data_IF_368458114914
#
_entry.id   IF_368458114914
#
_cell.length_a   1.000
_cell.length_b   1.000
_cell.length_c   1.000
_cell.angle_alpha   90.00
_cell.angle_beta   90.00
_cell.angle_gamma   90.00
#
_symmetry.space_group_name_H-M   'P 1'
#
loop_
_entity.id
_entity.type
_entity.pdbx_description
1 polymer ?
#
# COMPACT_ATOMS: atom_id res chain seq x y z
N UNK A 1 42.77 19.37 -71.53
CA UNK A 1 42.48 20.57 -71.53
C UNK A 1 41.55 20.64 -69.77
N UNK A 2 42.64 21.87 -69.20
CA UNK A 2 41.96 21.66 -67.91
C UNK A 2 40.74 22.79 -67.85
N UNK A 3 40.03 23.56 -67.01
CA UNK A 3 40.32 24.62 -66.61
C UNK A 3 40.19 24.24 -64.61
N UNK A 4 40.53 25.18 -63.90
CA UNK A 4 40.48 25.43 -62.13
C UNK A 4 40.59 27.00 -61.73
N UNK A 5 39.51 27.52 -60.67
CA UNK A 5 39.17 26.31 -59.20
C UNK A 5 37.96 26.68 -59.30
N UNK A 6 37.38 27.18 -58.07
CA UNK A 6 37.54 27.38 -56.18
C UNK A 6 36.95 26.45 -55.50
N UNK A 7 37.02 26.10 -54.47
CA UNK A 7 37.76 26.65 -53.05
C UNK A 7 35.99 26.96 -52.51
N UNK A 8 36.27 25.62 -51.40
CA UNK A 8 34.95 26.02 -50.55
C UNK A 8 35.49 25.30 -48.99
N UNK A 9 35.66 25.77 -48.24
CA UNK A 9 35.86 25.17 -46.62
C UNK A 9 34.78 24.16 -45.87
N UNK A 10 35.01 23.13 -45.29
CA UNK A 10 34.04 23.27 -43.97
C UNK A 10 34.79 21.67 -43.77
N UNK A 11 34.16 20.87 -42.69
CA UNK A 11 34.60 19.76 -41.54
C UNK A 11 33.86 19.38 -40.54
N UNK A 12 33.74 17.89 -40.81
CA UNK A 12 32.77 17.34 -39.43
C UNK A 12 31.39 17.68 -39.29
N UNK A 13 30.73 16.69 -39.15
CA UNK A 13 29.40 16.38 -38.46
C UNK A 13 29.89 15.12 -37.69
N UNK A 14 30.37 14.71 -36.65
CA UNK A 14 30.29 13.54 -36.01
C UNK A 14 29.05 13.35 -35.22
N UNK A 15 29.12 12.18 -34.70
CA UNK A 15 28.55 11.60 -32.83
C UNK A 15 28.07 12.56 -32.08
N UNK A 16 26.95 12.71 -31.79
CA UNK A 16 26.00 13.21 -30.76
C UNK A 16 26.43 12.11 -29.93
N UNK A 17 26.92 12.49 -28.48
CA UNK A 17 27.40 11.66 -27.37
C UNK A 17 25.93 12.30 -26.71
N UNK A 18 25.20 11.53 -25.39
CA UNK A 18 24.83 11.36 -25.02
C UNK A 18 25.74 11.78 -23.54
N UNK A 19 25.61 13.23 -23.38
CA UNK A 19 27.00 14.06 -22.61
C UNK A 19 27.04 13.30 -21.01
N UNK A 20 27.67 12.73 -20.64
CA UNK A 20 27.98 12.49 -19.21
C UNK A 20 27.94 14.19 -18.56
N UNK A 21 26.82 14.32 -17.36
CA UNK A 21 26.85 15.40 -16.67
C UNK A 21 28.01 15.29 -15.33
N UNK A 22 29.00 16.02 -15.44
CA UNK A 22 30.09 15.43 -14.65
C UNK A 22 29.84 16.17 -13.25
N UNK A 23 29.31 15.56 -11.99
CA UNK A 23 28.71 15.67 -11.15
C UNK A 23 30.24 16.16 -10.24
N UNK A 24 30.23 16.96 -9.50
CA UNK A 24 31.19 17.89 -8.68
C UNK A 24 31.89 16.90 -7.79
N UNK A 25 33.18 16.86 -7.36
CA UNK A 25 33.87 16.09 -6.72
C UNK A 25 33.90 16.54 -5.25
N UNK A 26 33.06 16.17 -4.16
CA UNK A 26 32.91 16.83 -3.06
C UNK A 26 31.17 16.10 -2.08
N UNK A 27 30.84 15.28 -2.94
CA UNK A 27 29.30 14.88 -2.52
C UNK A 27 29.83 13.35 -2.30
N UNK A 28 29.46 12.66 -0.61
CA UNK A 28 29.46 10.78 -0.74
C UNK A 28 28.61 10.33 -1.94
N UNK A 29 29.04 9.34 -1.91
CA UNK A 29 27.96 7.93 -2.62
C UNK A 29 26.77 7.41 -1.76
N UNK A 30 27.60 7.82 -0.57
CA UNK A 30 27.17 6.74 0.29
C UNK A 30 25.44 7.41 0.63
N UNK A 31 24.54 6.67 0.97
CA UNK A 31 22.76 6.58 0.97
C UNK A 31 22.09 7.22 -0.36
N UNK A 32 22.45 6.87 -1.72
CA UNK A 32 21.49 6.48 -2.53
C UNK A 32 20.65 5.30 -2.57
N UNK A 33 19.84 5.14 -1.65
CA UNK A 33 19.40 4.01 -0.99
C UNK A 33 18.37 2.94 -2.33
N UNK A 34 18.61 1.69 -2.36
CA UNK A 34 18.23 0.59 -3.47
C UNK A 34 16.99 0.47 -2.88
N UNK A 35 15.85 1.01 -4.13
CA UNK A 35 14.69 0.51 -3.44
C UNK A 35 13.97 -0.15 -4.21
N UNK A 36 14.40 -0.12 -5.35
CA UNK A 36 13.91 -1.48 -6.66
C UNK A 36 14.71 -2.50 -7.22
N UNK A 37 14.14 -3.54 -7.14
CA UNK A 37 14.77 -4.78 -7.30
C UNK A 37 14.44 -5.67 -7.76
N UNK A 38 15.57 -5.31 -9.00
CA UNK A 38 14.47 -5.93 -10.76
C UNK A 38 14.55 -8.03 -10.70
N UNK A 39 15.01 -8.69 -9.50
CA UNK A 39 14.85 -9.82 -9.10
C UNK A 39 14.53 -10.29 -7.85
N UNK A 40 14.17 -11.19 -7.42
CA UNK A 40 13.58 -12.17 -5.96
C UNK A 40 15.53 -12.44 -5.87
N UNK A 41 16.19 -13.01 -6.73
CA UNK A 41 18.03 -13.13 -5.94
C UNK A 41 18.33 -12.10 -5.56
N UNK A 42 18.59 -10.41 -6.27
CA UNK A 42 18.88 -9.39 -6.07
C UNK A 42 18.06 -8.87 -4.50
N UNK A 43 16.53 -8.88 -4.38
CA UNK A 43 15.89 -8.97 -3.40
C UNK A 43 16.50 -9.73 -2.14
N UNK A 44 16.81 -10.84 -2.40
CA UNK A 44 16.99 -11.81 -1.17
C UNK A 44 18.32 -11.12 -0.78
N UNK A 45 19.41 -11.11 -1.43
CA UNK A 45 21.05 -10.73 -1.64
C UNK A 45 20.69 -9.41 -0.75
N UNK A 46 19.91 -8.72 -0.61
CA UNK A 46 19.83 -7.35 0.24
C UNK A 46 18.71 -7.02 0.86
N UNK A 47 18.29 -8.25 1.39
CA UNK A 47 16.96 -8.08 1.90
C UNK A 47 16.85 -7.03 3.08
N UNK A 48 17.58 -6.97 3.88
CA UNK A 48 17.41 -5.84 4.74
C UNK A 48 17.78 -4.34 4.60
N UNK A 49 18.37 -3.93 3.11
CA UNK A 49 18.00 -2.66 2.61
C UNK A 49 16.73 -2.63 1.76
N UNK A 50 16.26 -3.85 1.53
CA UNK A 50 14.54 -4.04 1.39
C UNK A 50 13.42 -3.26 2.55
N UNK A 51 13.86 -3.88 3.65
CA UNK A 51 13.13 -3.61 4.56
C UNK A 51 13.49 -2.35 5.40
N UNK A 52 14.61 -1.90 5.11
CA UNK A 52 15.22 -0.48 5.46
C UNK A 52 14.42 0.69 4.35
N UNK A 53 14.34 0.62 3.41
CA UNK A 53 13.58 1.25 2.47
C UNK A 53 12.36 1.01 2.49
N UNK A 54 11.81 0.12 2.92
CA UNK A 54 10.56 0.18 3.10
C UNK A 54 9.61 1.01 3.95
N UNK A 55 10.95 0.66 5.48
CA UNK A 55 10.31 1.44 6.98
C UNK A 55 10.87 2.65 6.50
N UNK A 56 11.20 3.48 6.05
CA UNK A 56 11.81 4.84 5.50
C UNK A 56 10.44 5.37 4.14
N UNK A 57 9.22 4.38 3.98
CA UNK A 57 8.19 4.81 3.89
C UNK A 57 8.30 5.34 2.05
N UNK A 58 9.68 4.75 1.42
CA UNK A 58 9.91 4.99 0.21
C UNK A 58 9.52 3.97 -0.69
N UNK A 59 8.59 4.37 -1.77
CA UNK A 59 8.32 3.48 -3.03
C UNK A 59 8.90 1.80 -2.77
N UNK A 60 8.91 0.91 -2.22
CA UNK A 60 10.12 0.21 -2.29
C UNK A 60 9.32 -1.29 -2.75
N UNK A 61 10.07 -1.50 -3.90
CA UNK A 61 9.48 -2.79 -5.20
C UNK A 61 10.44 -3.68 -5.12
N UNK A 62 10.22 -5.09 -5.69
CA UNK A 62 10.91 -6.12 -5.81
C UNK A 62 10.00 -6.59 -7.34
N UNK A 63 10.64 -7.37 -7.75
CA UNK A 63 10.43 -8.37 -9.06
C UNK A 63 10.21 -10.00 -9.28
N UNK A 64 9.52 -10.84 -9.42
CA UNK A 64 9.45 -12.39 -9.56
C UNK A 64 9.02 -12.54 -10.74
N UNK A 65 9.48 -13.48 -11.72
CA UNK A 65 8.58 -13.83 -12.98
C UNK A 65 7.91 -12.71 -13.87
N UNK A 66 8.36 -11.41 -14.03
CA UNK A 66 8.02 -10.38 -14.39
C UNK A 66 7.04 -9.97 -13.49
N UNK A 67 6.01 -10.14 -12.49
CA UNK A 67 5.08 -9.85 -11.52
C UNK A 67 5.96 -9.05 -10.59
N UNK A 68 5.66 -7.61 -10.10
CA UNK A 68 5.59 -6.68 -9.33
C UNK A 68 5.20 -6.74 -8.31
N UNK A 69 5.57 -6.47 -7.05
CA UNK A 69 5.52 -6.81 -5.92
C UNK A 69 5.63 -5.00 -5.26
N UNK A 70 5.38 -4.69 -4.31
CA UNK A 70 5.52 -3.66 -3.47
C UNK A 70 6.01 -4.47 -1.68
N UNK A 71 6.92 -3.51 -0.97
CA UNK A 71 6.82 -3.69 -0.14
C UNK A 71 6.98 -2.48 0.85
N UNK A 72 6.29 -2.51 2.13
CA UNK A 72 5.15 -1.35 2.60
C UNK A 72 5.50 -1.53 3.88
N UNK A 73 5.85 -1.11 4.98
CA UNK A 73 5.53 -1.10 6.65
C UNK A 73 4.07 -1.29 6.27
N UNK A 74 3.87 -2.08 7.70
CA UNK A 74 2.68 -2.64 8.03
C UNK A 74 1.73 -1.04 8.88
N UNK A 75 2.17 -0.35 9.46
CA UNK A 75 1.45 0.54 9.86
C UNK A 75 1.08 1.88 9.11
N UNK A 76 2.36 1.39 8.22
CA UNK A 76 1.80 2.85 6.49
C UNK A 76 0.71 2.18 6.15
N UNK A 77 0.60 0.90 5.63
CA UNK A 77 -0.22 0.03 4.78
C UNK A 77 -1.54 0.34 5.74
N UNK A 78 -1.84 -0.25 7.13
CA UNK A 78 -2.96 0.11 7.84
C UNK A 78 -3.59 1.70 7.63
N UNK A 79 -2.95 2.20 8.16
CA UNK A 79 -3.17 3.90 7.92
C UNK A 79 -3.54 4.23 6.80
N UNK A 80 -3.13 4.02 5.43
CA UNK A 80 -3.95 4.45 4.55
C UNK A 80 -4.70 3.36 3.98
N UNK A 81 -5.18 2.02 4.21
CA UNK A 81 -6.51 1.47 4.46
C UNK A 81 -7.42 1.87 5.28
N UNK A 82 -7.15 2.40 6.23
CA UNK A 82 -7.91 3.05 7.28
C UNK A 82 -8.52 4.46 6.99
N UNK A 83 -7.93 5.03 5.86
CA UNK A 83 -8.67 6.18 4.90
C UNK A 83 -9.32 5.97 4.26
N UNK A 84 -8.48 5.31 2.92
CA UNK A 84 -9.54 4.30 1.79
C UNK A 84 -10.87 3.97 2.13
N UNK A 85 -11.03 3.33 3.03
CA UNK A 85 -12.00 2.71 3.33
C UNK A 85 -12.39 2.80 4.64
N UNK A 86 -12.90 4.07 4.67
CA UNK A 86 -14.14 3.99 5.86
C UNK A 86 -15.12 3.04 6.46
N UNK A 87 -15.41 2.73 7.73
CA UNK A 87 -15.66 2.10 8.45
C UNK A 87 -17.38 1.71 7.46
N UNK A 88 -18.32 3.08 7.78
CA UNK A 88 -19.72 3.43 7.21
C UNK A 88 -20.39 2.18 8.44
N UNK A 89 -20.14 2.16 9.85
CA UNK A 89 -20.61 1.26 10.75
C UNK A 89 -21.80 1.37 11.24
N UNK A 90 -22.78 0.60 10.83
CA UNK A 90 -23.72 1.13 11.62
C UNK A 90 -24.47 0.87 12.45
N UNK A 91 -24.54 1.37 13.82
CA UNK A 91 -25.08 1.13 14.90
C UNK A 91 -26.36 1.83 15.95
N UNK A 92 -27.35 0.32 16.57
CA UNK A 92 -28.36 0.78 17.10
C UNK A 92 -28.57 -0.05 17.88
N UNK A 93 -29.75 0.98 19.22
CA UNK A 93 -30.09 0.17 20.36
C UNK A 93 -31.38 -0.18 20.27
N UNK A 94 -31.68 -1.15 20.14
CA UNK A 94 -33.08 -1.84 20.42
C UNK A 94 -33.53 -2.65 21.72
N UNK A 95 -34.52 -2.78 21.67
CA UNK A 95 -35.48 -3.71 22.74
C UNK A 95 -34.44 -3.95 24.73
N UNK A 96 -33.50 -2.75 24.24
CA UNK A 96 -32.60 -2.95 25.19
C UNK A 96 -30.93 -3.09 25.57
N UNK A 97 -30.61 -3.80 24.49
CA UNK A 97 -29.96 -3.97 24.32
C UNK A 97 -29.00 -3.22 22.73
N UNK A 98 -27.59 -3.52 22.14
CA UNK A 98 -26.96 -2.66 21.17
C UNK A 98 -26.88 -3.35 20.20
N UNK A 99 -26.36 -3.39 19.09
CA UNK A 99 -26.03 -3.97 17.44
C UNK A 99 -25.34 -3.32 16.68
N UNK A 100 -24.22 -3.84 16.52
CA UNK A 100 -23.33 -3.26 15.13
C UNK A 100 -23.16 -3.80 14.14
N UNK A 101 -22.83 -3.27 12.92
CA UNK A 101 -22.67 -3.86 11.90
C UNK A 101 -21.77 -3.14 10.53
N UNK A 102 -21.21 -3.83 9.45
CA UNK A 102 -20.99 -3.02 8.93
C UNK A 102 -22.20 -3.42 7.76
N UNK A 103 -22.18 -2.37 6.75
CA UNK A 103 -23.50 -2.58 5.40
C UNK A 103 -22.25 -3.58 4.70
N UNK A 104 -23.14 -4.35 3.99
CA UNK A 104 -23.21 -5.12 2.78
C UNK A 104 -21.91 -6.49 3.14
N UNK A 105 -21.42 -6.86 4.46
CA UNK A 105 -20.86 -7.50 4.95
C UNK A 105 -21.46 -8.63 6.25
N UNK A 106 -20.87 -9.94 6.24
CA UNK A 106 -21.75 -10.74 6.97
C UNK A 106 -20.91 -10.93 8.35
N UNK A 107 -20.88 -9.70 8.79
CA UNK A 107 -20.33 -9.36 10.33
C UNK A 107 -20.81 -7.90 10.94
N UNK A 108 -21.08 -8.63 12.53
CA UNK A 108 -22.17 -7.94 12.81
C UNK A 108 -22.01 -8.26 14.62
N UNK A 109 -22.29 -7.26 15.39
CA UNK A 109 -22.03 -7.60 17.15
C UNK A 109 -23.02 -7.20 17.56
N UNK A 110 -23.23 -7.73 19.07
CA UNK A 110 -24.37 -7.44 19.82
C UNK A 110 -23.93 -7.79 21.44
N UNK A 111 -24.49 -6.84 22.15
CA UNK A 111 -24.32 -6.46 23.62
C UNK A 111 -25.30 -5.89 24.51
N UNK A 112 -24.68 -6.00 26.04
CA UNK A 112 -25.76 -4.84 26.57
C UNK A 112 -25.85 -3.19 26.58
N UNK A 113 -24.40 -2.84 26.48
CA UNK A 113 -23.66 -1.47 26.04
C UNK A 113 -23.18 -1.08 24.25
N UNK A 114 -22.85 -0.14 23.99
CA UNK A 114 -22.09 0.06 22.87
C UNK A 114 -20.79 -0.37 22.94
N UNK A 115 -19.92 -0.39 23.88
CA UNK A 115 -19.03 -0.94 24.16
C UNK A 115 -18.60 -2.62 24.21
N UNK A 116 -19.70 -3.06 24.64
CA UNK A 116 -19.95 -4.85 24.42
C UNK A 116 -20.16 -5.42 22.81
N UNK A 117 -21.32 -4.34 22.21
CA UNK A 117 -21.45 -4.78 20.92
C UNK A 117 -20.53 -4.19 19.98
N UNK A 118 -19.56 -3.26 20.29
CA UNK A 118 -18.06 -3.05 19.38
C UNK A 118 -17.27 -3.96 19.72
N UNK A 119 -16.96 -4.55 20.44
CA UNK A 119 -15.99 -5.50 21.31
C UNK A 119 -16.37 -6.41 20.17
N UNK A 120 -17.55 -7.18 20.20
CA UNK A 120 -17.95 -8.28 19.82
C UNK A 120 -18.34 -8.00 18.33
N UNK A 121 -18.22 -6.94 17.61
CA UNK A 121 -18.33 -6.75 16.05
C UNK A 121 -16.26 -6.62 15.92
N UNK A 122 -15.69 -6.19 16.40
CA UNK A 122 -14.12 -6.57 16.69
C UNK A 122 -14.09 -8.09 16.41
N UNK A 123 -14.38 -8.44 17.43
CA UNK A 123 -14.09 -10.08 16.92
C UNK A 123 -14.79 -10.87 16.38
N UNK A 124 -15.93 -10.63 15.67
CA UNK A 124 -16.83 -11.25 14.67
C UNK A 124 -15.95 -10.54 13.10
N UNK A 125 -14.92 -9.61 13.28
CA UNK A 125 -14.52 -9.19 12.22
C UNK A 125 -12.66 -10.08 12.23
N UNK A 126 -12.14 -10.13 13.41
CA UNK A 126 -11.22 -11.29 13.70
C UNK A 126 -11.21 -12.55 12.95
N UNK A 127 -12.34 -12.98 13.29
CA UNK A 127 -12.88 -14.44 12.29
C UNK A 127 -13.04 -14.35 11.38
N UNK A 128 -13.71 -13.64 10.61
CA UNK A 128 -13.85 -13.03 8.99
C UNK A 128 -12.78 -12.57 9.01
N UNK A 129 -11.70 -12.01 9.04
CA UNK A 129 -10.15 -11.44 8.28
C UNK A 129 -9.43 -13.30 9.03
N UNK A 130 -9.31 -14.19 9.03
CA UNK A 130 -9.11 -15.15 9.26
C UNK A 130 -9.63 -16.01 8.13
N UNK A 131 -10.95 -16.51 7.86
CA UNK A 131 -11.41 -17.03 7.04
C UNK A 131 -11.44 -16.72 5.66
N UNK A 132 -11.28 -15.55 6.07
CA UNK A 132 -10.98 -14.86 4.39
C UNK A 132 -9.55 -15.38 3.63
N UNK A 133 -8.63 -14.96 4.06
CA UNK A 133 -7.20 -15.95 4.27
C UNK A 133 -7.02 -17.39 3.82
N UNK A 134 -8.13 -18.22 4.74
CA UNK A 134 -8.11 -19.62 4.74
C UNK A 134 -9.19 -19.57 3.56
N UNK A 135 -9.99 -19.39 2.94
CA UNK A 135 -11.03 -19.65 2.15
C UNK A 135 -11.70 -18.35 1.58
N UNK A 136 -11.96 -17.24 1.85
CA UNK A 136 -12.85 -16.61 1.29
C UNK A 136 -12.72 -15.76 0.06
N UNK A 137 -11.25 -15.29 0.29
CA UNK A 137 -10.40 -15.01 -1.26
C UNK A 137 -10.73 -15.42 -2.67
N UNK A 138 -11.09 -16.79 -2.58
CA UNK A 138 -11.57 -17.35 -3.51
C UNK A 138 -13.42 -17.14 -4.07
N UNK A 139 -14.24 -16.77 -2.81
CA UNK A 139 -15.59 -16.79 -2.80
C UNK A 139 -16.07 -15.76 -3.66
N UNK A 140 -17.01 -15.38 -4.48
CA UNK A 140 -17.06 -14.55 -5.34
C UNK A 140 -18.12 -13.34 -4.64
N UNK A 141 -17.97 -13.82 -3.47
CA UNK A 141 -18.76 -12.67 -2.67
C UNK A 141 -17.96 -11.99 -1.51
N UNK A 142 -16.89 -12.60 -1.83
CA UNK A 142 -15.70 -12.12 -0.76
C UNK A 142 -14.60 -11.75 -1.50
N UNK A 143 -14.32 -12.47 -2.38
CA UNK A 143 -12.95 -12.03 -3.13
C UNK A 143 -12.39 -10.45 -3.21
N UNK A 144 -13.14 -9.83 -3.33
CA UNK A 144 -13.02 -8.61 -3.42
C UNK A 144 -12.40 -7.39 -1.67
N UNK A 145 -12.67 -8.25 -0.61
CA UNK A 145 -12.97 -7.71 0.57
C UNK A 145 -11.12 -8.33 0.68
N UNK A 146 -9.99 -8.29 0.22
CA UNK A 146 -9.06 -8.13 0.64
C UNK A 146 -8.23 -6.76 1.50
N UNK A 147 -8.72 -5.63 1.12
CA UNK A 147 -8.31 -4.39 1.91
C UNK A 147 -9.12 -4.60 2.97
N UNK A 148 -9.80 -5.26 3.52
CA UNK A 148 -11.07 -5.42 4.96
C UNK A 148 -9.82 -6.38 6.06
N UNK A 149 -9.68 -7.79 5.24
CA UNK A 149 -8.77 -8.35 5.86
C UNK A 149 -7.62 -7.85 6.35
N UNK A 150 -6.97 -7.49 5.39
CA UNK A 150 -5.66 -6.51 5.43
C UNK A 150 -5.48 -5.63 6.58
N UNK A 151 -6.98 -4.66 6.59
CA UNK A 151 -6.77 -3.43 7.39
C UNK A 151 -7.02 -3.94 8.94
N UNK A 152 -7.76 -5.01 9.28
CA UNK A 152 -8.13 -6.69 10.40
C UNK A 152 -6.83 -6.67 10.89
N UNK A 153 -6.30 -7.44 9.97
CA UNK A 153 -4.92 -8.12 10.66
C UNK A 153 -3.97 -7.32 10.75
N UNK A 154 -3.63 -6.07 9.97
CA UNK A 154 -2.32 -4.93 10.43
C UNK A 154 -2.47 -4.07 11.71
N UNK A 155 -4.66 -3.98 12.35
CA UNK A 155 -4.68 -3.22 13.13
C UNK A 155 -4.50 -4.03 14.53
N UNK A 156 -4.73 -3.37 15.90
CA UNK A 156 -4.73 -3.58 17.29
C UNK A 156 -6.32 -3.56 17.32
N UNK A 157 -6.61 -3.86 18.42
CA UNK A 157 -8.34 -3.48 18.69
C UNK A 157 -8.49 -2.30 18.79
N UNK A 158 -8.11 -1.45 19.32
CA UNK A 158 -7.89 -0.37 19.78
C UNK A 158 -8.16 0.75 18.16
N UNK A 159 -7.22 0.34 17.40
CA UNK A 159 -7.03 0.66 16.33
C UNK A 159 -8.95 0.52 15.34
N UNK A 160 -9.03 -0.53 15.54
CA UNK A 160 -10.24 -1.29 14.99
C UNK A 160 -11.28 -0.29 15.20
N UNK A 161 -11.19 -0.05 16.66
CA UNK A 161 -12.85 0.28 17.55
C UNK A 161 -12.44 2.04 17.35
N UNK A 162 -11.40 2.61 17.20
CA UNK A 162 -11.06 3.68 16.36
C UNK A 162 -11.51 4.14 15.11
N UNK A 163 -11.19 3.47 14.00
CA UNK A 163 -11.87 2.94 12.64
C UNK A 163 -13.36 2.70 12.78
N UNK A 164 -13.99 2.07 13.43
CA UNK A 164 -15.13 1.33 13.59
C UNK A 164 -16.46 3.20 13.97
N UNK A 165 -15.41 3.87 15.14
CA UNK A 165 -16.24 4.94 15.68
C UNK A 165 -15.64 6.17 14.79
N UNK A 166 -15.30 6.26 13.81
CA UNK A 166 -14.45 7.11 13.08
C UNK A 166 -15.99 7.80 12.17
N UNK A 167 -16.81 8.76 12.59
CA UNK A 167 -18.16 9.06 11.69
C UNK A 167 -17.78 9.99 10.25
N UNK A 168 -18.30 9.38 9.29
CA UNK A 168 -18.10 9.56 8.16
C UNK A 168 -19.12 11.38 7.98
N UNK A 169 -17.71 12.19 7.65
CA UNK A 169 -18.12 13.89 8.16
C UNK A 169 -18.72 14.19 6.50
N UNK A 170 -19.81 13.31 5.89
CA UNK A 170 -20.11 13.87 4.56
C UNK A 170 -21.47 13.52 4.46
N UNK A 171 -22.60 15.09 5.13
CA UNK A 171 -23.82 15.09 5.13
C UNK A 171 -24.46 16.36 5.08
N UNK A 172 -23.94 17.50 4.85
CA UNK A 172 -24.91 18.66 4.58
C UNK A 172 -23.59 19.33 3.42
N UNK A 173 -24.69 19.30 2.54
CA UNK A 173 -24.03 20.37 0.96
C UNK A 173 -25.61 19.86 -0.04
#
# INVERSE_FOLDING_TARGET
MKPESQAGIGRHGLDVPYVLDVLPIGSSLEDMTVRHFPSYSEARANLRGVLDAANTGVVTTLERDHTRFAVVDGELLRSQLAVLRPAGAVVTAEDGGWSAFLPGLPVSGEGEDLDAAIGDLIDALRDYATDWNDRLHVASNHQDNWSLAALVELSTDEQLRSWLLTIDTIAEQ
#
